data_IF_788410691429
#
_entry.id   IF_788410691429
#
_cell.length_a   1.000
_cell.length_b   1.000
_cell.length_c   1.000
_cell.angle_alpha   90.00
_cell.angle_beta   90.00
_cell.angle_gamma   90.00
#
_symmetry.space_group_name_H-M   'P 1'
#
loop_
_entity.id
_entity.type
_entity.pdbx_description
1 polymer ?
#
# COMPACT_ATOMS: atom_id res chain seq x y z
N UNK A 1 19.40 -2.68 6.38
CA UNK A 1 18.17 -1.38 6.47
C UNK A 1 17.14 -2.11 6.09
N UNK A 2 16.39 -2.01 7.38
CA UNK A 2 14.99 -1.99 8.10
C UNK A 2 14.30 -1.56 7.18
N UNK A 3 13.35 -2.01 6.25
CA UNK A 3 12.09 -1.44 4.90
C UNK A 3 10.45 -1.81 5.61
N UNK A 4 10.98 -1.50 6.41
CA UNK A 4 8.85 -1.01 6.61
C UNK A 4 7.95 0.00 6.54
N UNK A 5 6.75 -0.21 6.01
CA UNK A 5 5.85 0.44 5.52
C UNK A 5 6.01 1.70 6.78
N UNK A 6 6.30 2.50 5.46
CA UNK A 6 6.85 4.11 6.08
C UNK A 6 5.17 4.77 6.01
N UNK A 7 4.10 4.81 5.13
CA UNK A 7 3.18 5.47 5.17
C UNK A 7 1.76 4.94 4.73
N UNK A 8 0.91 4.97 4.89
CA UNK A 8 -0.69 4.89 4.21
C UNK A 8 -1.00 5.88 3.61
N UNK A 9 -1.20 6.24 2.53
CA UNK A 9 -2.00 7.82 1.77
C UNK A 9 -3.27 7.08 1.27
N UNK A 10 -3.98 7.86 1.94
CA UNK A 10 -5.89 7.57 1.02
C UNK A 10 -6.32 9.03 0.09
N UNK A 11 -6.19 8.99 -0.71
CA UNK A 11 -6.82 9.60 -2.14
C UNK A 11 -7.82 9.00 -2.44
N UNK A 12 -9.10 10.46 -1.85
CA UNK A 12 -10.74 10.26 -2.38
C UNK A 12 -11.12 11.78 -2.00
N UNK A 13 -12.17 11.70 -2.86
CA UNK A 13 -13.28 13.03 -3.19
C UNK A 13 -13.51 13.34 -1.43
N UNK A 14 -13.76 12.29 -0.60
CA UNK A 14 -14.68 12.31 0.11
C UNK A 14 -14.34 11.97 1.55
N UNK A 15 -12.80 11.99 2.02
CA UNK A 15 -11.62 11.37 2.62
C UNK A 15 -11.76 11.45 4.24
N UNK A 16 -12.92 12.26 4.28
CA UNK A 16 -13.78 12.85 5.93
C UNK A 16 -14.77 12.04 6.26
N UNK A 17 -14.87 10.75 5.99
CA UNK A 17 -15.82 10.09 6.29
C UNK A 17 -15.87 9.17 7.38
N UNK A 18 -16.84 8.48 7.91
CA UNK A 18 -16.84 7.67 9.29
C UNK A 18 -15.94 5.97 8.83
N UNK A 19 -16.40 6.24 7.90
CA UNK A 19 -15.71 4.62 7.14
C UNK A 19 -14.20 5.00 7.01
N UNK A 20 -13.53 6.35 6.60
CA UNK A 20 -12.49 6.54 6.45
C UNK A 20 -11.64 6.85 7.98
N UNK A 21 -12.32 7.03 8.60
CA UNK A 21 -11.88 7.22 9.95
C UNK A 21 -11.93 6.25 11.13
N UNK A 22 -13.28 5.12 10.38
CA UNK A 22 -12.61 4.04 11.16
C UNK A 22 -11.16 2.92 10.30
N UNK A 23 -11.20 2.94 9.07
CA UNK A 23 -10.26 2.84 8.44
C UNK A 23 -8.76 3.26 9.10
N UNK A 24 -8.65 5.03 8.83
CA UNK A 24 -7.45 5.33 9.65
C UNK A 24 -6.95 4.40 10.73
N UNK A 25 -8.08 4.63 12.13
CA UNK A 25 -7.96 3.68 13.21
C UNK A 25 -7.54 2.17 13.11
N UNK A 26 -7.56 1.51 12.34
CA UNK A 26 -7.61 0.07 12.28
C UNK A 26 -5.99 0.10 11.72
N UNK A 27 -5.87 0.61 10.71
CA UNK A 27 -4.98 0.77 9.80
C UNK A 27 -3.27 1.39 10.35
N UNK A 28 -3.72 2.37 11.59
CA UNK A 28 -2.58 3.06 12.40
C UNK A 28 -2.52 2.28 13.52
N UNK A 29 -2.98 1.09 13.70
CA UNK A 29 -2.67 0.81 14.80
C UNK A 29 -1.48 -0.88 14.41
N UNK A 30 -1.36 -0.44 13.38
CA UNK A 30 -0.30 -1.52 12.42
C UNK A 30 0.54 -0.61 11.44
N UNK A 31 0.62 0.34 10.95
CA UNK A 31 1.34 1.09 10.12
C UNK A 31 1.22 2.92 10.93
N UNK A 32 2.36 3.50 11.60
CA UNK A 32 2.49 4.59 12.36
C UNK A 32 1.91 6.01 11.49
N UNK A 33 1.50 6.10 10.39
CA UNK A 33 1.42 7.44 9.46
C UNK A 33 0.39 6.76 8.33
N UNK A 34 -0.63 7.46 8.58
CA UNK A 34 -1.49 7.93 7.90
C UNK A 34 -1.91 9.11 6.75
N UNK A 35 -1.63 9.16 6.10
CA UNK A 35 -2.33 10.96 5.32
C UNK A 35 -3.64 10.64 4.35
N UNK A 36 -4.14 11.71 4.35
CA UNK A 36 -5.44 12.14 3.59
C UNK A 36 -5.61 12.65 2.81
N UNK A 37 -5.84 13.08 1.34
CA UNK A 37 -5.89 13.88 0.75
C UNK A 37 -7.21 13.76 -0.15
N UNK A 38 -8.00 15.29 -0.55
CA UNK A 38 -8.76 15.08 -1.28
C UNK A 38 -8.74 15.52 -2.72
N UNK A 39 -7.31 16.13 -2.68
CA UNK A 39 -6.77 16.65 -4.44
C UNK A 39 -5.79 15.47 -4.83
N UNK A 40 -6.27 15.87 -5.95
CA UNK A 40 -5.06 14.26 -6.91
C UNK A 40 -3.55 15.04 -6.69
N UNK A 41 -3.46 16.79 -6.81
CA UNK A 41 -2.33 17.36 -7.58
C UNK A 41 -1.53 17.39 -5.45
N UNK A 42 -1.77 17.58 -4.71
CA UNK A 42 -1.14 17.60 -3.51
C UNK A 42 -0.98 16.67 -2.85
N UNK A 43 -1.76 15.37 -3.08
CA UNK A 43 -1.32 14.06 -3.72
C UNK A 43 0.37 13.20 -4.16
N UNK A 44 -0.46 13.36 -5.39
CA UNK A 44 0.96 13.68 -6.08
C UNK A 44 1.86 14.23 -6.09
N UNK A 45 2.22 15.10 -5.62
CA UNK A 45 3.16 16.31 -4.72
C UNK A 45 3.76 15.39 -4.08
N UNK A 46 2.80 15.18 -2.91
CA UNK A 46 3.17 14.44 -1.44
C UNK A 46 4.07 13.33 -2.12
N UNK A 47 3.40 12.33 -2.78
CA UNK A 47 4.56 11.29 -3.16
C UNK A 47 6.02 11.38 -3.93
N UNK A 48 5.73 12.42 -4.95
CA UNK A 48 7.13 12.18 -5.34
C UNK A 48 8.25 13.26 -4.67
N UNK A 49 7.54 13.92 -3.46
CA UNK A 49 8.56 14.76 -2.80
C UNK A 49 9.42 13.50 -1.51
N UNK A 50 8.68 12.15 -1.37
CA UNK A 50 8.95 11.22 -0.60
C UNK A 50 10.46 10.39 -0.82
N UNK A 51 10.91 9.74 -0.55
CA UNK A 51 12.54 9.27 -0.52
C UNK A 51 12.13 8.28 -1.38
N UNK A 52 12.89 7.78 -2.02
CA UNK A 52 12.76 6.20 -2.77
C UNK A 52 12.75 5.16 -2.00
N UNK A 53 13.37 5.29 -0.73
CA UNK A 53 13.13 4.22 0.37
C UNK A 53 12.28 3.95 1.03
N UNK A 54 11.47 5.33 0.93
CA UNK A 54 10.16 4.53 1.77
C UNK A 54 9.07 4.14 1.07
N UNK A 55 8.36 3.62 2.01
CA UNK A 55 7.39 2.38 1.08
C UNK A 55 5.84 2.86 1.52
N UNK A 56 5.50 3.53 0.73
CA UNK A 56 3.78 3.85 0.74
C UNK A 56 3.18 2.94 0.14
N UNK A 57 2.28 2.76 0.65
CA UNK A 57 1.23 2.47 0.67
C UNK A 57 -0.04 3.15 -0.28
N UNK A 58 -1.05 3.12 -1.23
CA UNK A 58 -2.13 3.99 -1.48
C UNK A 58 -3.47 3.07 -1.71
N UNK A 59 -4.05 4.04 -1.23
CA UNK A 59 -5.47 3.69 -1.57
C UNK A 59 -6.37 5.06 -1.95
N UNK A 60 -6.77 4.21 -3.51
CA UNK A 60 -7.52 5.78 -4.07
C UNK A 60 -8.48 4.85 -4.61
N UNK A 61 -9.82 6.12 -4.41
CA UNK A 61 -11.65 5.73 -5.09
C UNK A 61 -10.99 5.47 -6.72
N UNK A 62 -12.12 5.24 -6.91
CA UNK A 62 -12.31 4.36 -8.48
C UNK A 62 -11.39 5.74 -9.82
N UNK A 63 -12.43 6.54 -9.70
CA UNK A 63 -12.30 7.71 -10.88
C UNK A 63 -10.60 8.25 -10.58
N UNK A 64 -10.20 8.91 -9.25
CA UNK A 64 -9.09 9.28 -8.80
C UNK A 64 -8.15 8.38 -9.31
N UNK A 65 -8.21 7.01 -8.84
CA UNK A 65 -6.54 5.91 -9.29
C UNK A 65 -7.03 6.31 -10.52
N UNK A 66 -7.97 6.05 -11.49
CA UNK A 66 -7.35 5.95 -13.08
C UNK A 66 -7.16 7.24 -13.51
N UNK A 67 -6.70 8.43 -12.69
CA UNK A 67 -5.70 9.40 -13.27
C UNK A 67 -4.94 9.52 -12.53
N UNK A 68 -4.59 9.04 -11.57
CA UNK A 68 -3.10 9.31 -10.56
C UNK A 68 -2.25 8.30 -10.99
N UNK A 69 -2.96 6.57 -10.74
CA UNK A 69 -1.68 5.16 -10.71
C UNK A 69 -1.09 5.49 -12.01
N UNK A 70 -1.55 6.09 -13.42
CA UNK A 70 -0.20 6.09 -14.49
C UNK A 70 1.00 7.01 -14.37
N UNK A 71 0.59 7.81 -13.11
CA UNK A 71 1.88 9.07 -13.40
C UNK A 71 2.75 8.42 -11.60
N UNK A 72 1.94 7.70 -11.03
CA UNK A 72 2.82 6.92 -9.75
C UNK A 72 3.28 5.44 -9.49
N UNK A 73 2.76 4.86 -10.28
CA UNK A 73 2.83 3.17 -10.75
C UNK A 73 4.67 3.02 -10.56
N UNK A 74 5.50 3.96 -11.23
CA UNK A 74 6.48 3.57 -11.81
C UNK A 74 7.52 3.98 -10.48
N UNK A 75 6.77 4.76 -9.30
CA UNK A 75 7.80 5.16 -8.70
C UNK A 75 8.10 4.25 -7.73
N UNK A 76 9.68 4.28 -7.06
CA UNK A 76 10.33 2.90 -5.95
C UNK A 76 9.65 3.12 -4.90
N UNK A 77 8.94 4.48 -4.49
CA UNK A 77 8.61 4.38 -3.16
C UNK A 77 6.97 4.06 -3.12
N UNK A 78 6.68 3.45 -3.81
CA UNK A 78 5.33 3.01 -4.13
C UNK A 78 5.11 1.77 -4.53
N UNK A 79 4.79 1.01 -3.10
CA UNK A 79 5.01 -0.66 -3.05
C UNK A 79 3.68 -1.20 -3.34
N UNK A 80 2.54 -0.57 -3.24
CA UNK A 80 1.29 -1.28 -3.33
C UNK A 80 0.21 -0.53 -3.39
N UNK A 81 -1.07 -0.68 -4.60
CA UNK A 81 -1.95 0.56 -4.60
C UNK A 81 -3.14 -0.29 -4.44
N UNK A 82 -4.59 0.15 -3.86
CA UNK A 82 -5.81 -0.59 -4.05
C UNK A 82 -6.83 0.20 -4.42
N UNK A 83 -7.64 0.41 -5.19
CA UNK A 83 -8.63 0.78 -5.52
C UNK A 83 -9.48 0.45 -4.60
N UNK A 84 -10.27 1.64 -3.54
CA UNK A 84 -11.30 1.30 -2.51
C UNK A 84 -12.75 1.96 -3.75
N UNK A 85 -13.78 1.11 -4.47
CA UNK A 85 -14.41 1.95 -5.08
C UNK A 85 -15.48 0.98 -5.21
N UNK A 86 -17.11 1.34 -5.24
CA UNK A 86 -18.64 0.49 -5.16
C UNK A 86 -18.41 -0.27 -6.86
N UNK A 87 -18.10 0.50 -7.79
CA UNK A 87 -17.81 0.40 -9.41
C UNK A 87 -16.56 -0.75 -9.40
N UNK A 88 -16.42 -1.98 -9.32
CA UNK A 88 -15.63 -3.03 -9.18
C UNK A 88 -14.93 -3.22 -10.42
N UNK A 89 -16.38 -4.21 -11.81
CA UNK A 89 -15.94 -4.34 -12.75
C UNK A 89 -15.54 -3.28 -13.82
N UNK A 90 -15.51 -2.02 -13.63
CA UNK A 90 -15.35 -1.35 -14.39
C UNK A 90 -13.70 -0.26 -13.95
N UNK A 91 -13.72 -0.44 -12.61
CA UNK A 91 -12.36 -0.12 -12.66
C UNK A 91 -11.14 -1.23 -12.54
N UNK A 92 -11.70 -2.67 -12.47
CA UNK A 92 -10.40 -3.79 -12.55
C UNK A 92 -10.16 -3.75 -14.01
N UNK A 93 -10.78 -3.20 -15.12
CA UNK A 93 -10.70 -2.80 -16.66
C UNK A 93 -9.09 -2.27 -16.69
N UNK A 94 -9.06 -0.99 -16.20
CA UNK A 94 -7.94 -0.17 -16.03
C UNK A 94 -7.17 -0.48 -15.17
N UNK A 95 -7.40 -0.91 -14.16
CA UNK A 95 -6.60 -1.75 -12.85
C UNK A 95 -5.53 -3.02 -12.67
N UNK A 96 -5.91 -3.78 -13.74
CA UNK A 96 -5.17 -4.98 -14.16
C UNK A 96 -4.12 -4.32 -14.62
N UNK A 97 -4.17 -3.39 -15.56
CA UNK A 97 -2.91 -2.94 -16.32
C UNK A 97 -1.67 -2.35 -15.32
N UNK A 98 -1.59 -2.59 -14.16
CA UNK A 98 -0.74 -1.94 -13.67
C UNK A 98 -0.21 -2.93 -12.25
N UNK A 99 1.06 -3.67 -12.51
CA UNK A 99 1.19 -4.44 -11.51
C UNK A 99 1.12 -4.34 -10.03
N UNK A 100 1.23 -3.36 -9.22
CA UNK A 100 1.80 -2.59 -7.94
C UNK A 100 0.01 -2.18 -7.70
N UNK A 101 -1.28 -2.19 -8.56
CA UNK A 101 -2.61 -2.48 -8.19
C UNK A 101 -2.75 -3.94 -7.69
N UNK A 102 -3.02 -3.86 -6.26
CA UNK A 102 -3.36 -5.51 -5.38
C UNK A 102 -4.82 -5.48 -5.54
N UNK A 103 -5.89 -4.50 -6.39
CA UNK A 103 -6.98 -5.02 -6.49
C UNK A 103 -8.01 -3.88 -6.47
N UNK A 104 -9.28 -3.90 -7.06
CA UNK A 104 -10.37 -3.19 -6.70
C UNK A 104 -11.09 -3.77 -5.63
N UNK A 105 -11.51 -2.92 -4.35
CA UNK A 105 -11.89 -3.53 -3.27
C UNK A 105 -13.17 -2.91 -3.11
N UNK A 106 -14.11 -3.30 -2.93
CA UNK A 106 -15.49 -2.59 -2.50
C UNK A 106 -15.83 -2.59 -0.94
N UNK A 107 -15.67 -3.61 -0.12
CA UNK A 107 -15.68 -3.68 1.26
C UNK A 107 -14.44 -2.99 2.50
N UNK A 108 -14.91 -2.37 3.39
CA UNK A 108 -13.58 -1.93 4.18
C UNK A 108 -13.02 -2.82 4.87
N UNK A 109 -13.75 -3.99 5.41
CA UNK A 109 -12.73 -4.42 6.18
C UNK A 109 -12.42 -5.58 5.18
N UNK A 110 -12.41 -5.92 4.19
CA UNK A 110 -11.87 -6.59 3.14
C UNK A 110 -10.38 -5.88 2.41
N UNK A 111 -10.91 -4.70 2.62
CA UNK A 111 -9.47 -3.24 2.44
C UNK A 111 -7.88 -3.65 3.39
N UNK A 112 -8.87 -3.69 5.05
CA UNK A 112 -8.00 -3.41 6.21
C UNK A 112 -7.08 -4.95 6.05
N UNK A 113 -8.30 -5.90 5.63
CA UNK A 113 -7.64 -7.28 6.21
C UNK A 113 -6.28 -7.37 5.07
N UNK A 114 -6.40 -6.65 3.86
CA UNK A 114 -5.52 -7.52 2.58
C UNK A 114 -4.41 -6.43 2.71
N UNK A 115 -4.58 -5.08 3.61
CA UNK A 115 -3.54 -4.46 3.54
C UNK A 115 -2.42 -4.62 4.78
N UNK A 116 -3.47 -5.29 5.95
CA UNK A 116 -2.39 -6.35 7.17
C UNK A 116 -2.03 -7.49 6.94
N UNK A 117 -2.87 -8.33 6.13
CA UNK A 117 -1.93 -9.08 5.71
C UNK A 117 -0.48 -8.70 4.41
N UNK A 118 -0.54 -7.89 3.41
CA UNK A 118 0.53 -7.41 3.16
C UNK A 118 1.35 -7.33 3.67
N UNK A 119 0.83 -6.09 4.63
CA UNK A 119 2.16 -5.99 5.62
C UNK A 119 2.98 -7.16 6.37
N UNK A 120 1.75 -8.10 6.75
CA UNK A 120 2.36 -8.85 7.63
C UNK A 120 3.50 -10.10 6.94
N UNK A 121 3.03 -10.19 5.58
CA UNK A 121 4.06 -10.80 4.59
C UNK A 121 5.34 -9.97 4.26
N UNK A 122 5.05 -8.97 4.77
CA UNK A 122 6.57 -7.98 3.97
C UNK A 122 7.28 -8.02 5.48
N UNK A 123 6.66 -8.76 6.40
CA UNK A 123 7.22 -8.49 7.96
C UNK A 123 8.19 -9.89 7.67
N UNK A 124 7.27 -11.02 7.29
CA UNK A 124 7.65 -12.38 7.67
C UNK A 124 9.01 -12.99 6.75
N UNK A 125 9.12 -12.44 5.46
CA UNK A 125 9.68 -12.77 4.35
C UNK A 125 11.12 -12.02 4.71
N UNK A 126 11.32 -10.65 5.97
CA UNK A 126 12.57 -10.47 6.52
C UNK A 126 13.04 -10.92 7.50
N UNK A 127 12.69 -12.27 8.15
CA UNK A 127 13.05 -12.92 9.35
C UNK A 127 14.51 -13.30 9.07
N UNK A 128 15.20 -13.69 10.12
CA UNK A 128 16.39 -14.26 9.58
C UNK A 128 16.58 -15.42 9.41
N UNK A 129 17.61 -15.33 7.86
CA UNK A 129 18.29 -16.56 7.33
C UNK A 129 18.70 -17.66 7.90
N UNK A 130 17.80 -18.75 7.83
CA UNK A 130 17.99 -19.95 8.57
C UNK A 130 19.92 -20.00 8.05
N UNK A 131 20.56 -19.63 9.10
CA UNK A 131 22.49 -20.00 9.39
C UNK A 131 21.85 -21.80 9.23
N UNK A 132 22.41 -21.98 7.94
CA UNK A 132 22.86 -23.58 7.97
C UNK A 132 24.10 -23.28 8.36
N UNK A 133 24.64 -23.45 9.95
CA UNK A 133 26.06 -24.35 10.20
C UNK A 133 26.60 -25.43 9.53
N UNK A 134 27.25 -25.46 8.17
CA UNK A 134 28.16 -26.39 7.79
C UNK A 134 28.88 -26.85 8.99
N UNK A 135 28.88 -27.66 10.03
CA UNK A 135 29.74 -27.67 10.72
C UNK A 135 30.45 -29.25 9.89
N UNK A 136 31.32 -28.68 9.37
CA UNK A 136 32.35 -29.36 8.76
C UNK A 136 33.06 -29.93 10.09
N UNK A 137 33.31 -31.03 10.14
CA UNK A 137 33.67 -32.09 10.51
C UNK A 137 35.09 -32.30 10.30
N UNK A 138 36.38 -32.23 10.88
CA UNK A 138 37.70 -31.90 10.52
C UNK A 138 37.70 -33.98 10.76
N UNK A 139 37.96 -34.68 10.10
CA UNK A 139 37.81 -36.12 10.15
C UNK A 139 40.01 -35.92 9.97
N UNK A 140 40.39 -35.79 11.00
CA UNK A 140 41.58 -36.67 11.15
C UNK A 140 42.97 -36.97 10.21
#
# INVERSE_FOLDING_TARGET
MHLDISCIIWLDANVNTNETRNAEQKLTSIINHFEKFQDKGQCQKYIEKRSEKDRLVIIVSGQLGKEIVPSIHNLQQVISIYVYCMNKEINEQWACRFVKVKGVVVQLDELISRITTDHNIQKTMKGPLPTTTVTAHADT
#
